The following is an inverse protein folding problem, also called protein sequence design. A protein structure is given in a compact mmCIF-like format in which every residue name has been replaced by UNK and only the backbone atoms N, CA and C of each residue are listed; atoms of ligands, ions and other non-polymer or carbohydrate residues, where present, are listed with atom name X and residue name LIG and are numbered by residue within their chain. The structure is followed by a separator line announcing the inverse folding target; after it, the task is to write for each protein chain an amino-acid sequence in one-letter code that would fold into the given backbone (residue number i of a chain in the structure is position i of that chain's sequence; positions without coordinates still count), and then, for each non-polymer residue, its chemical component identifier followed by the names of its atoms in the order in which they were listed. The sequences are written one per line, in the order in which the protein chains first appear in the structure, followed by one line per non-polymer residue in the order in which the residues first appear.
data_IF_266252131123
#
_entry.id   IF_266252131123
#
_cell.length_a   1.000
_cell.length_b   1.000
_cell.length_c   1.000
_cell.angle_alpha   90.00
_cell.angle_beta   90.00
_cell.angle_gamma   90.00
#
_symmetry.space_group_name_H-M   'P 1'
#
loop_
_entity.id
_entity.type
_entity.pdbx_description
1 polymer ?
#
# COMPACT_ATOMS: atom_id res chain seq x y z
N UNK A 1 -1.86 -38.63 -6.05
CA UNK A 1 -3.26 -37.87 -5.82
C UNK A 1 -2.71 -36.58 -4.90
N UNK A 2 -2.12 -35.82 -5.81
CA UNK A 2 -1.89 -33.92 -5.28
C UNK A 2 -3.12 -33.62 -4.06
N UNK A 3 -2.92 -33.69 -3.12
CA UNK A 3 -3.97 -32.94 -2.12
C UNK A 3 -4.02 -31.58 -2.44
N UNK A 4 -5.13 -31.27 -2.47
CA UNK A 4 -5.76 -29.66 -2.89
C UNK A 4 -5.22 -29.11 -1.87
N UNK A 5 -4.35 -27.92 -2.59
CA UNK A 5 -4.14 -26.80 -1.49
C UNK A 5 -5.15 -26.06 -1.05
N UNK A 6 -5.94 -25.88 -0.06
CA UNK A 6 -6.98 -25.80 0.16
C UNK A 6 -6.66 -23.63 0.86
N UNK A 7 -6.53 -23.30 -0.88
CA UNK A 7 -6.67 -21.84 -0.94
C UNK A 7 -8.24 -21.42 -0.59
N UNK A 8 -8.43 -19.69 -1.10
CA UNK A 8 -9.63 -19.20 -1.00
C UNK A 8 -10.53 -19.92 -2.15
N UNK A 9 -11.63 -20.31 -1.53
CA UNK A 9 -12.65 -20.99 -2.06
C UNK A 9 -12.94 -19.83 -4.07
N UNK A 10 -13.76 -21.01 -4.68
CA UNK A 10 -13.89 -20.73 -5.93
C UNK A 10 -15.11 -19.04 -5.60
N UNK A 11 -14.37 -17.54 -6.69
CA UNK A 11 -14.83 -16.90 -6.64
C UNK A 11 -15.36 -15.64 -4.62
N UNK A 12 -14.70 -16.73 -4.23
CA UNK A 12 -14.48 -15.75 -3.10
C UNK A 12 -14.14 -14.43 -2.86
N UNK A 13 -14.50 -13.63 -1.66
CA UNK A 13 -14.13 -12.12 -2.03
C UNK A 13 -12.28 -12.13 -1.57
N UNK A 14 -11.82 -10.58 -2.04
CA UNK A 14 -10.17 -10.73 -2.03
C UNK A 14 -10.25 -11.06 -0.30
N UNK A 15 -8.92 -11.59 -0.30
CA UNK A 15 -8.20 -12.38 0.92
C UNK A 15 -7.14 -12.25 0.91
N UNK A 16 -6.26 -12.15 2.21
CA UNK A 16 -4.67 -12.54 2.33
C UNK A 16 -4.39 -14.29 2.93
N UNK A 17 -3.61 -15.08 2.20
CA UNK A 17 -3.31 -16.21 2.74
C UNK A 17 -2.10 -15.99 2.62
N UNK A 18 -1.70 -16.92 3.92
CA UNK A 18 -0.08 -17.22 4.34
C UNK A 18 0.11 -18.55 4.64
N UNK A 19 0.94 -19.77 4.32
CA UNK A 19 1.06 -20.67 4.34
C UNK A 19 2.26 -20.91 5.42
N UNK A 20 2.06 -21.57 6.63
CA UNK A 20 2.78 -22.16 7.58
C UNK A 20 2.71 -23.11 7.78
N UNK A 21 3.96 -23.88 7.59
CA UNK A 21 4.32 -25.09 7.92
C UNK A 21 3.58 -26.05 6.78
N UNK A 22 3.46 -25.38 5.54
CA UNK A 22 2.87 -26.40 4.34
C UNK A 22 0.96 -26.25 4.65
N UNK A 23 0.43 -25.73 5.38
CA UNK A 23 -0.74 -25.20 5.59
C UNK A 23 -1.18 -23.59 5.45
N UNK A 24 -2.21 -23.27 4.86
CA UNK A 24 -2.57 -21.99 4.22
C UNK A 24 -3.78 -21.63 5.84
N UNK A 25 -3.50 -20.47 5.45
CA UNK A 25 -4.36 -19.65 7.34
C UNK A 25 -4.75 -18.20 6.35
N UNK A 26 -6.05 -17.65 7.02
CA UNK A 26 -6.16 -16.28 6.71
C UNK A 26 -5.08 -15.68 7.33
N UNK A 27 -4.93 -14.42 6.34
CA UNK A 27 -4.13 -13.63 7.50
C UNK A 27 -4.10 -11.99 7.27
N UNK A 28 -3.81 -11.12 8.34
CA UNK A 28 -4.20 -9.49 7.97
C UNK A 28 -2.70 -9.16 8.03
N UNK A 29 -2.47 -7.68 7.83
CA UNK A 29 -1.41 -7.25 8.61
C UNK A 29 -1.68 -6.08 9.16
N UNK A 30 -1.46 -6.17 10.22
CA UNK A 30 -1.91 -4.92 11.40
C UNK A 30 -1.12 -3.96 11.77
N UNK A 31 -1.16 -2.87 11.81
CA UNK A 31 -0.49 -1.89 11.99
C UNK A 31 0.73 -2.05 13.38
N UNK A 32 0.22 -2.42 14.30
CA UNK A 32 0.02 -2.33 15.85
C UNK A 32 1.34 -3.66 15.87
N UNK A 33 0.99 -4.38 15.28
CA UNK A 33 1.41 -5.61 15.20
C UNK A 33 2.52 -6.37 13.90
N UNK A 34 3.08 -5.01 13.48
CA UNK A 34 4.42 -4.91 11.95
C UNK A 34 5.74 -5.41 13.11
N UNK A 35 6.69 -6.08 12.25
CA UNK A 35 6.44 -6.69 11.48
C UNK A 35 6.22 -8.17 11.24
N UNK A 36 5.26 -8.62 12.27
CA UNK A 36 4.27 -9.91 12.22
C UNK A 36 3.41 -9.88 11.34
N UNK A 37 2.60 -10.77 10.94
CA UNK A 37 1.80 -11.36 10.33
C UNK A 37 0.84 -11.95 11.39
N UNK A 38 -0.33 -11.57 11.60
CA UNK A 38 -1.63 -12.15 12.70
C UNK A 38 -2.11 -13.49 11.57
N UNK A 39 -1.83 -14.86 11.57
CA UNK A 39 -2.83 -16.06 11.23
C UNK A 39 -3.81 -16.11 11.93
N UNK A 40 -4.68 -16.00 11.25
CA UNK A 40 -6.51 -16.73 12.34
C UNK A 40 -6.03 -18.05 11.71
N UNK A 41 -7.21 -18.81 12.84
CA UNK A 41 -7.24 -20.20 12.79
C UNK A 41 -8.50 -20.50 11.73
N UNK A 42 -8.58 -21.28 11.11
CA UNK A 42 -9.41 -21.98 9.79
C UNK A 42 -10.67 -22.04 9.97
N UNK A 43 -11.50 -22.15 9.86
CA UNK A 43 -13.22 -22.09 9.48
C UNK A 43 -13.43 -23.79 10.24
N UNK A 44 -12.45 -24.91 9.93
CA UNK A 44 -12.44 -25.95 10.52
C UNK A 44 -11.34 -26.57 11.92
N UNK A 45 -11.22 -25.28 12.41
CA UNK A 45 -10.80 -25.03 13.89
C UNK A 45 -9.56 -25.36 13.92
N UNK A 46 -8.66 -25.61 13.00
CA UNK A 46 -7.33 -25.79 12.82
C UNK A 46 -6.65 -24.27 12.94
N UNK A 47 -6.05 -24.40 14.38
CA UNK A 47 -4.73 -23.28 14.40
C UNK A 47 -4.04 -23.45 14.28
N UNK A 48 -2.84 -22.56 13.85
CA UNK A 48 -1.87 -22.92 13.54
C UNK A 48 -0.38 -23.08 14.86
N UNK A 49 -0.17 -23.77 14.70
CA UNK A 49 1.27 -24.68 15.75
C UNK A 49 2.15 -23.72 15.74
N UNK A 50 2.34 -23.99 17.36
CA UNK A 50 3.56 -23.35 17.69
C UNK A 50 4.42 -21.71 17.57
N UNK A 51 3.18 -21.50 17.34
CA UNK A 51 2.97 -19.44 17.16
C UNK A 51 2.47 -19.15 18.36
N UNK A 52 3.18 -18.02 18.38
CA UNK A 52 2.65 -17.06 19.72
C UNK A 52 1.08 -16.66 19.56
N UNK A 53 0.26 -16.81 20.64
CA UNK A 53 -0.85 -16.75 20.44
C UNK A 53 -1.45 -15.48 21.14
N UNK A 54 -2.06 -14.18 20.57
CA UNK A 54 -2.30 -12.66 20.78
C UNK A 54 -3.98 -12.18 21.19
N UNK A 55 -4.45 -12.58 22.28
CA UNK A 55 -6.05 -12.09 22.41
C UNK A 55 -6.27 -10.54 21.38
N UNK A 56 -7.30 -11.13 20.80
CA UNK A 56 -7.34 -9.66 19.88
C UNK A 56 -8.94 -9.55 20.23
N UNK A 57 -8.95 -8.17 21.37
CA UNK A 57 -9.57 -7.47 21.47
C UNK A 57 -10.75 -7.31 20.80
N UNK A 58 -10.60 -6.83 19.33
CA UNK A 58 -11.43 -6.40 18.53
C UNK A 58 -12.25 -7.49 17.84
N UNK A 59 -12.03 -8.60 17.95
CA UNK A 59 -12.96 -9.55 17.19
C UNK A 59 -13.19 -10.91 17.61
N UNK A 60 -12.99 -10.89 19.24
CA UNK A 60 -13.45 -11.83 20.16
C UNK A 60 -12.72 -13.52 19.59
N UNK A 61 -11.64 -13.23 19.03
CA UNK A 61 -10.65 -14.16 18.18
C UNK A 61 -9.07 -14.09 18.65
N UNK A 62 -8.55 -15.43 18.70
CA UNK A 62 -7.30 -15.43 19.01
C UNK A 62 -6.15 -15.53 17.32
N UNK A 63 -5.82 -14.33 17.76
CA UNK A 63 -4.71 -14.90 16.27
C UNK A 63 -3.63 -14.90 16.72
N UNK A 64 -2.54 -15.58 15.80
CA UNK A 64 -1.12 -16.24 15.70
C UNK A 64 -0.11 -15.45 14.95
N UNK A 65 0.37 -14.75 15.91
CA UNK A 65 1.94 -14.38 15.44
C UNK A 65 2.73 -14.90 14.37
N UNK A 66 3.26 -14.60 13.48
CA UNK A 66 4.20 -14.84 12.56
C UNK A 66 5.06 -13.85 12.05
N UNK A 67 6.70 -14.48 11.86
CA UNK A 67 7.33 -13.52 10.99
C UNK A 67 7.20 -13.89 9.70
N UNK A 68 6.96 -12.52 8.94
CA UNK A 68 6.76 -13.39 7.58
C UNK A 68 8.23 -14.23 6.17
N UNK A 69 9.38 -13.39 7.07
CA UNK A 69 10.39 -14.46 6.76
C UNK A 69 10.38 -16.15 6.94
N UNK A 70 9.70 -16.34 7.93
CA UNK A 70 9.46 -17.46 8.22
C UNK A 70 8.61 -18.35 7.58
N UNK A 71 7.44 -17.96 6.77
CA UNK A 71 6.46 -18.26 5.81
C UNK A 71 7.04 -19.11 5.15
N UNK A 72 6.09 -19.89 4.95
CA UNK A 72 6.81 -21.06 3.38
C UNK A 72 5.88 -20.29 1.77
N UNK A 73 4.45 -19.14 2.19
CA UNK A 73 4.16 -18.94 1.32
C UNK A 73 3.15 -17.57 1.62
N UNK A 74 3.19 -16.57 1.09
CA UNK A 74 2.15 -15.34 1.23
C UNK A 74 1.62 -14.25 0.07
N UNK A 75 -0.09 -14.61 0.41
CA UNK A 75 -0.12 -14.56 -0.94
C UNK A 75 -1.54 -13.23 -0.37
N UNK A 76 -1.62 -12.55 -1.68
CA UNK A 76 -3.48 -12.08 -1.73
C UNK A 76 -4.01 -12.59 -3.15
N UNK A 77 -5.11 -12.95 -3.08
CA UNK A 77 -6.17 -13.53 -4.10
C UNK A 77 -6.98 -12.80 -3.79
N UNK A 78 -7.71 -12.70 -5.25
CA UNK A 78 -9.02 -12.14 -5.68
C UNK A 78 -9.49 -12.60 -6.76
N UNK A 79 -10.98 -12.57 -7.32
CA UNK A 79 -11.08 -13.12 -8.27
C UNK A 79 -12.19 -12.35 -9.22
N UNK A 80 -11.91 -12.48 -10.47
CA UNK A 80 -12.35 -11.49 -11.47
C UNK A 80 -13.08 -12.51 -12.29
N UNK A 81 -14.65 -11.58 -12.47
CA UNK A 81 -15.72 -12.43 -13.87
C UNK A 81 -16.03 -11.15 -14.65
N UNK A 82 -16.37 -11.66 -15.52
CA UNK A 82 -17.83 -11.39 -16.75
C UNK A 82 -19.37 -11.40 -16.50
N UNK A 83 -20.16 -10.59 -16.22
CA UNK A 83 -21.23 -10.68 -17.04
C UNK A 83 -21.70 -9.89 -17.94
N UNK A 84 -22.47 -10.61 -18.46
CA UNK A 84 -23.38 -9.89 -19.56
C UNK A 84 -22.09 -9.28 -20.51
N UNK A 85 -21.29 -9.25 -20.87
CA UNK A 85 -19.75 -8.91 -21.23
C UNK A 85 -18.49 -7.59 -20.34
N UNK A 86 -19.23 -7.26 -19.20
CA UNK A 86 -18.84 -6.46 -18.72
C UNK A 86 -18.42 -7.04 -17.11
N UNK A 87 -16.77 -6.32 -16.75
CA UNK A 87 -16.20 -6.89 -15.80
C UNK A 87 -16.46 -6.11 -14.26
N UNK A 88 -16.36 -7.77 -13.19
CA UNK A 88 -16.40 -7.28 -12.11
C UNK A 88 -15.28 -8.38 -11.56
N UNK A 89 -15.08 -7.52 -10.36
CA UNK A 89 -13.97 -8.15 -9.35
C UNK A 89 -15.17 -8.96 -7.83
N UNK A 90 -14.97 -10.01 -7.72
CA UNK A 90 -15.85 -11.18 -6.92
C UNK A 90 -15.85 -10.66 -5.62
N UNK A 91 -16.85 -10.37 -4.68
CA UNK A 91 -17.13 -10.40 -3.38
C UNK A 91 -17.82 -11.39 -2.93
N UNK A 92 -17.28 -12.93 -2.85
CA UNK A 92 -17.79 -13.91 -2.11
C UNK A 92 -19.50 -14.37 -2.93
N UNK A 93 -19.61 -15.16 -1.99
CA UNK A 93 -21.05 -16.00 -2.57
C UNK A 93 -21.67 -16.29 -1.96
N UNK A 94 -22.80 -14.83 -1.77
CA UNK A 94 -24.19 -15.46 -0.89
C UNK A 94 -24.75 -16.67 -0.65
N UNK A 95 -24.94 -16.70 -2.10
CA UNK A 95 -25.12 -17.97 -1.80
C UNK A 95 -24.59 -18.99 -2.90
N UNK A 96 -25.05 -20.35 -2.83
CA UNK A 96 -24.51 -21.28 -3.90
C UNK A 96 -24.96 -21.00 -5.09
N UNK A 97 -26.26 -20.58 -5.77
CA UNK A 97 -26.54 -20.44 -7.22
C UNK A 97 -26.07 -19.26 -7.54
N UNK A 98 -25.59 -17.96 -6.89
CA UNK A 98 -25.34 -16.50 -6.85
C UNK A 98 -24.15 -15.91 -6.49
N UNK A 99 -23.09 -15.36 -7.06
CA UNK A 99 -22.04 -14.72 -7.17
C UNK A 99 -22.10 -12.78 -6.52
N UNK A 100 -21.48 -12.16 -5.56
CA UNK A 100 -21.41 -11.04 -5.61
C UNK A 100 -20.17 -10.33 -6.67
N UNK A 101 -20.67 -8.94 -7.14
CA UNK A 101 -19.51 -8.88 -7.88
C UNK A 101 -19.66 -7.39 -7.66
N UNK A 102 -18.17 -6.82 -7.79
CA UNK A 102 -18.07 -4.88 -7.67
C UNK A 102 -17.60 -4.97 -9.20
N UNK A 103 -18.74 -3.87 -9.52
CA UNK A 103 -18.32 -3.51 -10.91
C UNK A 103 -17.06 -2.11 -11.28
N UNK A 104 -15.99 -3.15 -11.89
CA UNK A 104 -15.04 -2.56 -12.39
C UNK A 104 -14.91 -1.28 -14.08
N UNK A 105 -15.92 -1.47 -14.59
CA UNK A 105 -15.83 -1.25 -15.81
C UNK A 105 -16.82 0.73 -15.97
N UNK A 106 -16.70 1.07 -16.88
CA UNK A 106 -16.91 2.63 -17.12
C UNK A 106 -18.18 2.71 -17.78
N UNK A 107 -19.32 2.13 -17.93
CA UNK A 107 -20.53 1.93 -18.74
C UNK A 107 -21.12 2.73 -17.30
N UNK A 108 -21.48 4.01 -17.60
CA UNK A 108 -22.39 4.38 -16.78
C UNK A 108 -23.97 3.79 -16.76
N UNK A 109 -24.22 3.64 -18.42
CA UNK A 109 -25.80 3.24 -18.66
C UNK A 109 -25.80 2.06 -17.94
N UNK A 110 -25.27 0.97 -18.37
CA UNK A 110 -24.74 -0.72 -17.84
C UNK A 110 -25.07 -0.18 -16.46
N UNK A 111 -24.14 0.27 -15.47
CA UNK A 111 -24.30 0.41 -14.14
C UNK A 111 -25.50 0.79 -13.10
N UNK A 112 -26.11 1.82 -14.21
CA UNK A 112 -27.44 2.43 -13.35
C UNK A 112 -28.65 1.07 -13.81
N UNK A 113 -28.58 0.49 -15.13
CA UNK A 113 -29.37 -0.47 -15.49
C UNK A 113 -29.59 -1.50 -14.67
N UNK A 114 -28.23 -2.40 -14.21
CA UNK A 114 -28.10 -3.96 -13.88
C UNK A 114 -27.70 -3.97 -12.22
N UNK A 115 -27.39 -2.22 -11.85
CA UNK A 115 -26.14 -2.55 -10.35
C UNK A 115 -27.78 -2.30 -9.27
N UNK A 116 -27.87 -3.62 -8.48
CA UNK A 116 -28.60 -2.90 -7.62
C UNK A 116 -28.59 -2.35 -6.74
N UNK A 117 -27.02 -1.88 -6.37
CA UNK A 117 -26.21 -0.63 -5.63
C UNK A 117 -25.44 0.16 -6.13
N UNK A 118 -26.16 1.01 -7.04
CA UNK A 118 -25.28 1.49 -7.93
C UNK A 118 -24.07 2.27 -6.93
N UNK A 119 -24.47 2.66 -5.59
CA UNK A 119 -23.21 4.11 -4.69
C UNK A 119 -22.48 3.11 -4.62
N UNK A 120 -22.16 1.92 -4.45
CA UNK A 120 -21.46 0.78 -4.27
C UNK A 120 -20.55 -0.42 -5.29
N UNK A 121 -21.22 0.28 -6.69
CA UNK A 121 -21.01 -0.60 -7.74
C UNK A 121 -20.92 -1.73 -7.42
N UNK A 122 -21.86 -2.06 -7.25
CA UNK A 122 -22.18 -3.53 -6.65
C UNK A 122 -23.39 -4.42 -6.65
N UNK A 123 -23.69 -5.62 -6.93
CA UNK A 123 -24.43 -6.33 -7.90
C UNK A 123 -24.33 -8.05 -7.55
N UNK A 124 -25.58 -8.60 -7.58
CA UNK A 124 -25.63 -10.46 -7.15
C UNK A 124 -26.18 -10.68 -8.13
N UNK A 125 -25.35 -11.97 -8.86
CA UNK A 125 -25.03 -12.42 -10.68
C UNK A 125 -25.43 -13.62 -10.55
N UNK A 126 -26.58 -14.60 -11.28
CA UNK A 126 -26.58 -15.86 -11.24
C UNK A 126 -25.48 -16.65 -11.74
N UNK A 127 -24.89 -17.17 -11.25
CA UNK A 127 -24.03 -18.11 -11.34
C UNK A 127 -23.74 -19.03 -12.53
N UNK A 128 -24.72 -19.30 -13.37
CA UNK A 128 -24.86 -19.51 -14.77
C UNK A 128 -24.88 -19.00 -15.58
N UNK A 129 -24.88 -17.35 -15.87
CA UNK A 129 -24.89 -16.96 -16.52
C UNK A 129 -23.55 -15.62 -16.37
N UNK A 130 -22.14 -15.85 -15.52
CA UNK A 130 -21.02 -15.80 -15.22
C UNK A 130 -20.35 -16.08 -16.51
N UNK A 131 -19.02 -15.80 -16.60
CA UNK A 131 -18.13 -15.98 -17.73
C UNK A 131 -16.84 -15.35 -17.22
N UNK A 132 -15.91 -16.08 -18.06
CA UNK A 132 -14.49 -15.66 -18.27
C UNK A 132 -13.89 -15.09 -16.23
N UNK A 133 -14.30 -16.24 -15.76
CA UNK A 133 -13.48 -16.45 -14.23
C UNK A 133 -12.32 -16.68 -14.34
N UNK A 134 -11.82 -15.84 -13.63
CA UNK A 134 -10.29 -15.61 -13.76
C UNK A 134 -10.16 -15.47 -12.58
N UNK A 135 -9.25 -16.57 -11.41
CA UNK A 135 -8.13 -15.84 -10.15
C UNK A 135 -7.04 -15.27 -10.33
N UNK A 136 -7.14 -14.12 -9.64
CA UNK A 136 -5.64 -13.54 -9.52
C UNK A 136 -4.74 -13.71 -8.12
N UNK A 137 -3.33 -13.94 -8.25
CA UNK A 137 -2.59 -14.16 -7.24
C UNK A 137 -1.71 -13.09 -6.95
N UNK A 138 -1.21 -12.39 -5.94
CA UNK A 138 -0.11 -11.73 -6.02
C UNK A 138 0.84 -11.78 -4.77
N UNK A 139 2.19 -12.29 -5.30
CA UNK A 139 3.00 -13.14 -4.08
C UNK A 139 3.58 -11.71 -2.89
N UNK A 140 2.79 -11.67 -2.42
CA UNK A 140 2.82 -10.50 -0.89
C UNK A 140 4.25 -10.81 -0.19
N UNK A 141 4.70 -11.39 -0.24
CA UNK A 141 6.50 -12.15 0.44
C UNK A 141 7.46 -11.13 -0.41
N UNK A 142 7.33 -11.83 -1.77
CA UNK A 142 8.18 -11.09 -2.71
C UNK A 142 8.16 -9.67 -2.86
N UNK A 143 6.82 -9.23 -2.94
CA UNK A 143 6.42 -7.45 -3.12
C UNK A 143 7.29 -6.75 -1.73
N UNK A 144 7.29 -7.59 -0.37
CA UNK A 144 7.73 -6.87 0.57
C UNK A 144 8.86 -6.72 0.66
N UNK A 145 9.56 -7.56 0.22
CA UNK A 145 10.81 -8.01 -0.03
C UNK A 145 11.81 -7.35 -0.95
N UNK A 146 11.15 -7.02 -2.13
CA UNK A 146 11.44 -6.00 -3.37
C UNK A 146 11.30 -4.21 -2.34
N UNK A 147 10.10 -4.46 -1.96
CA UNK A 147 9.98 -2.84 -0.96
C UNK A 147 11.13 -2.62 -0.06
N UNK A 148 11.40 -3.61 0.79
CA UNK A 148 12.81 -3.38 1.84
C UNK A 148 14.00 -3.47 1.34
N UNK A 149 14.17 -4.05 -0.16
CA UNK A 149 15.32 -3.76 -0.57
C UNK A 149 15.41 -2.43 -1.25
N UNK A 150 14.34 -2.10 -1.76
CA UNK A 150 14.28 -0.56 -2.28
C UNK A 150 14.50 0.35 -1.42
N UNK A 151 14.12 0.13 -0.10
CA UNK A 151 14.03 0.66 0.99
C UNK A 151 15.50 1.18 1.63
N UNK A 152 16.51 -0.33 1.57
CA UNK A 152 17.85 -0.26 1.74
C UNK A 152 18.49 0.76 0.96
N UNK A 153 18.18 0.32 -0.71
CA UNK A 153 18.49 1.04 -1.62
C UNK A 153 18.35 2.50 -1.79
N UNK A 154 17.71 3.23 -1.73
CA UNK A 154 17.11 4.32 -1.98
C UNK A 154 17.13 5.50 -0.94
N UNK A 155 18.54 4.99 0.21
CA UNK A 155 18.35 5.64 1.49
C UNK A 155 16.87 6.09 2.04
N UNK A 156 16.16 4.72 2.06
CA UNK A 156 14.79 4.89 2.55
C UNK A 156 13.62 6.04 1.81
N UNK A 157 13.87 6.01 0.40
CA UNK A 157 13.03 7.40 -0.25
C UNK A 157 13.20 8.78 0.72
N UNK A 158 14.11 8.82 1.36
CA UNK A 158 14.21 10.22 1.63
C UNK A 158 14.42 11.37 0.68
N UNK A 159 14.00 12.44 0.57
CA UNK A 159 14.18 13.58 -0.18
C UNK A 159 15.58 13.83 -0.42
N UNK A 160 16.23 14.15 -1.68
CA UNK A 160 17.21 14.56 -1.87
C UNK A 160 17.40 15.48 -2.69
N UNK A 161 18.36 16.34 -2.71
CA UNK A 161 18.70 17.54 -3.65
C UNK A 161 20.07 17.74 -4.50
N UNK A 162 20.34 17.61 -5.52
CA UNK A 162 21.29 17.39 -6.58
C UNK A 162 21.27 19.07 -6.96
N UNK A 163 22.80 19.35 -7.58
CA UNK A 163 23.25 20.67 -7.66
C UNK A 163 24.00 20.64 -8.99
N UNK A 164 24.68 20.91 -9.91
CA UNK A 164 25.64 21.11 -11.15
C UNK A 164 26.47 22.49 -10.65
N UNK A 165 27.66 22.22 -10.55
CA UNK A 165 28.12 23.23 -10.18
C UNK A 165 29.98 22.71 -10.87
N UNK A 166 30.07 24.06 -11.66
CA UNK A 166 31.48 23.99 -12.60
C UNK A 166 31.21 22.67 -13.99
N UNK A 167 30.11 22.76 -14.09
CA UNK A 167 29.44 20.70 -14.92
C UNK A 167 29.99 19.89 -13.95
N UNK A 168 29.98 19.91 -12.47
CA UNK A 168 29.96 18.94 -11.42
C UNK A 168 28.55 18.33 -11.05
N UNK A 169 28.02 17.45 -11.09
CA UNK A 169 26.75 17.03 -9.98
C UNK A 169 27.53 17.00 -8.65
N UNK A 170 26.85 17.41 -7.87
CA UNK A 170 26.81 17.22 -6.36
C UNK A 170 25.78 17.68 -5.11
N UNK A 171 25.56 16.11 -4.04
CA UNK A 171 24.75 16.63 -3.05
C UNK A 171 24.66 18.13 -2.46
N UNK A 172 22.91 18.38 -3.13
CA UNK A 172 22.67 19.87 -2.47
C UNK A 172 21.69 19.94 -1.31
N UNK A 173 21.50 21.29 -0.50
CA UNK A 173 20.62 21.02 0.17
C UNK A 173 19.19 21.16 -0.75
N UNK A 174 17.86 20.86 0.12
CA UNK A 174 16.70 21.14 -0.49
C UNK A 174 16.46 22.82 -0.50
N UNK A 175 16.45 22.83 0.19
CA UNK A 175 16.54 24.75 -0.25
C UNK A 175 17.29 25.70 0.14
N UNK A 176 17.55 26.60 -0.46
CA UNK A 176 18.56 28.08 0.07
C UNK A 176 18.40 28.61 1.17
N UNK A 177 19.58 28.93 1.75
CA UNK A 177 19.00 29.78 3.42
C UNK A 177 18.68 31.21 2.56
N UNK A 178 18.13 31.87 3.92
CA UNK A 178 17.79 33.41 3.93
C UNK A 178 18.70 34.38 2.97
N UNK A 179 19.21 34.14 2.60
CA UNK A 179 20.61 35.09 1.68
C UNK A 179 20.84 34.17 -0.01
N UNK A 180 20.24 33.13 -0.16
CA UNK A 180 19.92 32.69 -1.07
C UNK A 180 20.66 31.96 -1.72
N UNK A 181 21.69 30.98 -1.09
CA UNK A 181 22.52 30.55 -1.24
C UNK A 181 22.38 28.86 -0.57
N UNK A 182 23.11 27.70 -1.27
CA UNK A 182 22.82 26.48 -1.33
C UNK A 182 23.94 25.51 -0.93
N UNK A 183 23.67 24.76 0.07
CA UNK A 183 24.78 24.50 0.65
C UNK A 183 24.80 23.14 -0.37
N UNK A 184 26.19 23.06 -1.23
CA UNK A 184 26.73 21.72 -1.97
C UNK A 184 27.66 20.93 -1.28
N UNK A 185 27.66 19.73 -1.69
CA UNK A 185 29.04 18.42 -1.61
C UNK A 185 28.57 17.66 -0.51
N UNK A 186 29.18 16.65 -0.34
CA UNK A 186 28.95 15.93 0.68
C UNK A 186 28.95 16.36 2.08
N UNK A 187 28.08 15.62 2.94
CA UNK A 187 28.30 15.92 4.41
C UNK A 187 29.37 16.00 5.10
N UNK A 188 29.67 17.34 5.80
CA UNK A 188 31.45 17.47 6.52
C UNK A 188 32.19 18.60 5.00
N UNK A 189 31.77 17.85 4.43
CA UNK A 189 32.37 18.93 2.96
C UNK A 189 31.65 20.03 2.70
N UNK A 190 30.91 20.66 2.93
CA UNK A 190 29.82 21.23 2.18
C UNK A 190 30.15 22.71 1.74
N UNK A 191 29.91 23.37 1.07
CA UNK A 191 30.22 24.95 0.68
C UNK A 191 29.00 25.34 0.16
N UNK A 192 29.28 26.89 0.59
CA UNK A 192 27.61 27.77 -0.18
C UNK A 192 27.62 28.26 -1.28
N UNK A 193 26.57 28.45 -2.01
CA UNK A 193 26.81 28.65 -3.79
C UNK A 193 25.93 29.36 -3.75
N UNK A 194 25.96 30.13 -4.33
CA UNK A 194 24.46 31.19 -4.83
C UNK A 194 23.36 30.21 -5.88
N UNK A 195 22.16 30.59 -5.42
CA UNK A 195 21.32 29.69 -6.20
C UNK A 195 21.37 29.92 -7.87
N UNK A 196 21.61 31.71 -7.93
CA UNK A 196 22.23 32.01 -9.47
C UNK A 196 23.32 31.94 -10.26
N UNK A 197 24.10 31.27 -9.38
CA UNK A 197 25.46 30.80 -9.68
C UNK A 197 25.71 29.11 -10.14
N UNK A 198 24.55 28.34 -9.66
CA UNK A 198 24.29 26.83 -9.95
C UNK A 198 23.39 26.41 -11.48
N UNK A 199 24.39 25.90 -12.17
CA UNK A 199 23.94 25.10 -13.69
C UNK A 199 22.46 24.48 -13.55
N UNK A 200 22.11 23.78 -12.53
CA UNK A 200 21.09 23.24 -12.60
C UNK A 200 20.81 23.00 -10.61
N UNK A 201 20.00 22.89 -10.52
CA UNK A 201 19.37 22.52 -9.03
C UNK A 201 18.37 21.52 -9.12
N UNK A 202 18.21 20.35 -8.45
CA UNK A 202 16.86 19.64 -8.45
C UNK A 202 16.94 18.78 -6.94
N UNK A 203 15.00 18.43 -6.96
CA UNK A 203 15.28 17.23 -6.24
C UNK A 203 14.73 16.17 -6.65
N UNK A 204 15.09 15.40 -5.89
CA UNK A 204 14.73 13.67 -6.08
C UNK A 204 14.15 13.06 -4.78
N UNK A 205 12.48 12.92 -5.46
CA UNK A 205 11.89 12.74 -4.08
C UNK A 205 10.83 11.45 -4.68
N UNK A 206 10.33 10.87 -3.85
CA UNK A 206 9.06 9.60 -4.15
C UNK A 206 7.60 9.91 -3.33
N UNK A 207 6.77 9.45 -4.39
CA UNK A 207 5.10 9.11 -4.12
C UNK A 207 4.99 7.68 -4.21
N UNK A 208 4.10 7.53 -3.38
CA UNK A 208 3.25 6.62 -3.51
C UNK A 208 1.64 6.52 -2.69
N UNK A 209 0.98 5.27 -3.00
CA UNK A 209 -0.38 5.29 -2.68
C UNK A 209 -0.62 4.39 -1.78
N UNK A 210 -0.81 4.43 -0.23
CA UNK A 210 -1.24 3.59 0.74
C UNK A 210 -2.60 2.54 0.14
N UNK A 211 -2.53 2.08 -0.37
CA UNK A 211 -3.56 0.62 -0.19
C UNK A 211 -4.05 0.34 1.08
N UNK A 212 -5.27 1.05 1.58
CA UNK A 212 -5.68 0.94 2.55
C UNK A 212 -7.16 0.13 2.60
N UNK A 213 -7.21 -1.57 2.27
CA UNK A 213 -8.34 -1.86 1.83
C UNK A 213 -9.81 -2.17 3.05
N UNK A 214 -8.90 -2.15 4.36
CA UNK A 214 -9.34 -2.81 5.31
C UNK A 214 -10.35 -1.40 5.81
N UNK A 215 -10.27 0.16 5.80
CA UNK A 215 -10.84 1.11 6.28
C UNK A 215 -11.93 1.60 5.37
N UNK A 216 -11.94 0.80 4.06
CA UNK A 216 -12.51 1.02 2.91
C UNK A 216 -12.62 2.54 2.42
N UNK A 217 -11.81 3.46 3.09
CA UNK A 217 -11.51 5.10 2.74
C UNK A 217 -10.80 5.10 1.56
N UNK A 218 -10.35 4.32 0.60
CA UNK A 218 -9.38 4.34 -0.78
C UNK A 218 -8.16 4.67 -1.00
N UNK A 219 -8.02 4.66 -1.61
CA UNK A 219 -6.36 4.69 -2.09
C UNK A 219 -6.47 6.46 -1.81
N UNK A 220 -5.07 6.38 -0.98
CA UNK A 220 -4.23 7.66 -0.51
C UNK A 220 -3.12 7.86 -0.85
N UNK A 221 -3.06 9.11 -1.42
CA UNK A 221 -1.36 9.34 -1.91
C UNK A 221 -0.47 10.18 -1.18
N UNK A 222 0.64 9.64 -0.85
CA UNK A 222 1.60 10.96 -0.10
C UNK A 222 2.87 10.57 -0.76
N UNK A 223 3.29 11.75 -0.01
CA UNK A 223 4.62 12.04 -0.60
C UNK A 223 5.72 11.00 0.45
N UNK A 224 7.25 10.42 0.05
CA UNK A 224 7.56 9.57 0.92
C UNK A 224 8.67 10.86 1.99
N UNK A 225 8.74 10.67 3.23
CA UNK A 225 9.75 11.80 4.19
C UNK A 225 11.22 10.87 4.79
N UNK A 226 10.36 9.31 4.26
CA UNK A 226 12.09 8.85 4.59
C UNK A 226 11.49 7.39 5.51
N UNK A 227 12.66 6.76 5.86
CA UNK A 227 12.34 5.27 6.36
C UNK A 227 12.03 5.66 7.83
N UNK A 228 11.10 4.85 8.75
CA UNK A 228 10.35 5.14 9.78
C UNK A 228 10.46 3.51 10.30
N UNK A 229 11.92 3.22 11.09
CA UNK A 229 12.06 2.19 11.50
C UNK A 229 11.97 0.72 9.87
N UNK A 230 11.07 -0.04 10.10
CA UNK A 230 10.84 -0.75 9.10
C UNK A 230 9.99 -0.51 8.04
N UNK A 231 9.41 0.98 8.16
CA UNK A 231 8.21 1.39 7.79
C UNK A 231 8.71 2.53 6.62
N UNK A 232 7.92 3.12 6.02
CA UNK A 232 8.22 4.29 4.93
C UNK A 232 7.12 5.46 5.78
N UNK A 233 7.90 6.67 5.90
CA UNK A 233 6.98 7.99 6.90
C UNK A 233 6.46 8.49 5.63
N UNK A 234 5.32 8.87 5.23
CA UNK A 234 4.49 9.43 4.36
C UNK A 234 4.01 10.66 4.67
N UNK A 235 3.90 11.91 3.91
CA UNK A 235 3.76 13.36 3.81
C UNK A 235 1.80 12.95 3.16
N UNK A 236 1.08 13.21 3.76
CA UNK A 236 -0.55 13.33 2.67
C UNK A 236 -0.96 14.79 1.84
N UNK A 237 -0.65 14.07 0.73
CA UNK A 237 -0.49 15.11 -0.26
C UNK A 237 -1.91 14.88 -1.21
N UNK A 238 -3.03 14.40 -0.79
CA UNK A 238 -4.33 14.26 -1.69
C UNK A 238 -4.92 15.57 -0.93
N UNK A 239 -6.22 15.37 -2.02
CA UNK A 239 -7.55 16.56 -1.61
C UNK A 239 -7.92 16.46 -0.13
N UNK A 240 -7.54 17.61 0.30
CA UNK A 240 -8.01 18.08 2.02
C UNK A 240 -9.78 18.01 1.80
N UNK A 241 -10.39 17.36 1.25
CA UNK A 241 -11.91 17.02 1.51
C UNK A 241 -12.20 16.26 2.56
N UNK A 242 -12.60 17.87 3.71
CA UNK A 242 -12.76 17.67 5.06
C UNK A 242 -13.45 16.00 5.97
N UNK A 243 -13.95 15.33 4.99
CA UNK A 243 -14.65 14.04 5.97
C UNK A 243 -13.28 12.55 6.23
N UNK A 244 -12.69 12.51 5.16
CA UNK A 244 -11.54 11.26 5.30
C UNK A 244 -10.31 11.61 6.09
N UNK A 245 -10.07 12.68 6.40
CA UNK A 245 -9.09 12.76 6.95
C UNK A 245 -9.00 13.30 8.95
N UNK A 246 -9.94 13.42 8.94
CA UNK A 246 -10.28 13.27 10.47
C UNK A 246 -10.93 12.11 11.44
N UNK A 247 -11.49 11.62 10.53
CA UNK A 247 -12.27 10.15 10.79
C UNK A 247 -11.44 8.47 10.45
N UNK A 248 -10.67 8.85 9.98
CA UNK A 248 -9.62 7.76 9.82
C UNK A 248 -8.36 8.22 11.02
N UNK A 249 -8.03 7.14 11.81
CA UNK A 249 -6.95 6.97 13.02
C UNK A 249 -5.46 6.90 11.92
N UNK A 250 -5.65 7.05 11.19
CA UNK A 250 -4.82 6.79 9.90
C UNK A 250 -3.51 7.76 9.79
N UNK A 251 -3.93 9.26 10.27
CA UNK A 251 -3.22 10.62 9.93
C UNK A 251 -2.75 11.19 11.24
N UNK A 252 -1.10 11.11 11.49
CA UNK A 252 -0.90 12.12 12.77
C UNK A 252 -0.94 13.44 12.08
N UNK A 253 -1.24 14.39 13.06
CA UNK A 253 -0.81 16.10 12.37
C UNK A 253 0.66 16.28 13.76
N UNK A 254 1.03 17.16 12.07
CA UNK A 254 2.27 16.99 12.90
C UNK A 254 2.97 18.72 12.17
N UNK A 255 4.17 19.19 12.82
CA UNK A 255 4.87 20.48 12.12
C UNK A 255 5.81 20.22 11.53
N UNK A 256 5.65 20.82 10.22
CA UNK A 256 6.89 20.28 9.58
C UNK A 256 8.24 21.28 9.50
N UNK A 257 9.32 20.98 9.09
CA UNK A 257 10.68 21.67 9.13
C UNK A 257 10.28 23.36 8.68
N UNK A 258 9.62 23.59 7.95
CA UNK A 258 9.08 24.77 7.57
C UNK A 258 8.37 25.83 8.53
N UNK A 259 7.79 24.87 9.62
CA UNK A 259 7.01 25.14 10.47
C UNK A 259 4.96 25.09 10.35
N UNK A 260 5.45 24.62 8.65
CA UNK A 260 3.54 24.64 8.46
C UNK A 260 2.74 23.35 8.87
N UNK A 261 1.67 23.29 9.11
CA UNK A 261 1.15 22.16 9.49
C UNK A 261 1.05 20.75 8.37
N UNK A 262 1.49 19.75 8.76
CA UNK A 262 1.34 18.44 8.02
C UNK A 262 0.54 17.22 8.20
N UNK A 263 -0.47 16.38 7.70
CA UNK A 263 -0.17 15.31 7.33
C UNK A 263 0.37 14.05 7.53
N UNK A 264 0.67 13.30 8.48
CA UNK A 264 1.59 12.08 7.56
C UNK A 264 1.21 10.65 8.10
N UNK A 265 1.31 9.48 7.80
CA UNK A 265 1.49 8.13 8.59
C UNK A 265 2.46 7.30 7.95
N UNK A 266 2.43 6.61 8.79
CA UNK A 266 3.70 5.42 8.78
C UNK A 266 2.96 4.19 7.82
N UNK A 267 3.38 4.10 6.47
CA UNK A 267 2.78 3.06 5.32
C UNK A 267 4.04 1.61 5.85
N UNK A 268 3.20 0.28 6.11
CA UNK A 268 4.24 -0.82 5.90
C UNK A 268 4.09 -0.68 3.91
N UNK A 269 5.77 -1.33 4.08
CA UNK A 269 5.87 -1.84 3.06
C UNK A 269 5.06 -2.60 1.76
N UNK A 270 3.82 -3.63 2.18
CA UNK A 270 3.37 -4.49 1.69
C UNK A 270 2.05 -3.39 1.14
N UNK A 271 1.71 -2.48 2.04
CA UNK A 271 0.20 -1.45 1.80
C UNK A 271 1.33 -0.62 0.56
N UNK A 272 2.38 -0.56 0.45
CA UNK A 272 2.88 0.96 -0.71
C UNK A 272 2.54 0.71 -2.34
N UNK A 273 1.30 1.07 -3.06
CA UNK A 273 1.07 0.99 -4.32
C UNK A 273 1.51 1.91 -4.89
N UNK A 274 1.64 1.78 -6.33
CA UNK A 274 2.16 3.31 -7.58
C UNK A 274 3.57 3.83 -7.08
N UNK A 275 4.12 3.29 -6.20
CA UNK A 275 5.60 4.11 -6.34
C UNK A 275 6.60 4.51 -7.20
N UNK A 276 6.41 5.91 -7.06
CA UNK A 276 7.18 6.81 -8.63
C UNK A 276 8.15 7.47 -8.02
N UNK A 277 9.37 7.38 -8.58
CA UNK A 277 10.40 8.30 -8.31
C UNK A 277 9.97 9.51 -9.23
N UNK A 278 10.50 10.58 -8.62
CA UNK A 278 10.07 12.27 -9.60
C UNK A 278 11.44 12.95 -9.68
N UNK A 279 12.04 13.51 -9.93
CA UNK A 279 12.49 15.00 -10.06
C UNK A 279 12.38 16.00 -10.38
N UNK A 280 12.09 17.42 -9.44
CA UNK A 280 11.05 18.13 -9.38
C UNK A 280 12.83 19.46 -9.60
N UNK A 281 12.51 20.80 -10.37
CA UNK A 281 14.06 21.64 -10.93
C UNK A 281 13.69 22.94 -9.74
N UNK A 282 14.45 22.72 -9.16
CA UNK A 282 14.48 24.20 -7.86
C UNK A 282 14.96 25.30 -8.62
N UNK A 283 15.47 25.58 -9.09
CA UNK A 283 15.65 27.11 -9.79
C UNK A 283 14.76 27.60 -10.25
N UNK A 284 13.51 26.85 -10.83
CA UNK A 284 12.05 27.75 -11.37
C UNK A 284 11.49 28.13 -10.05
N UNK A 285 11.44 27.69 -8.77
CA UNK A 285 10.87 27.99 -7.48
C UNK A 285 11.30 28.61 -7.18
#
# INVERSE_FOLDING_TARGET
MTQQEDGPGFLAAPDRWAVWQGVAYPCWGRPALWPRLALRARDDGRAPAGLERLDDDSEHRYVHLVDPDRLDAWHETHWTFRWRGEPFQSCGMPDPATARGRYEGEDEEFARLHLNRPNHREGDYPLDEITDVVEHRTDLRALRDERLRLLAGTDGYRPRAFAVVDGRELPAALQADASGRVAVGEPGQQHLVRATELEAWWRVHWTYVMDDQDTHCGNHPFSALGPERDCVKGEYIGNATYGLVMHTYLLDEETGPDGRRMYTSTCYPDRITELTKHRTDLLAD
#
